data_IF_613436066158
#
_entry.id   IF_613436066158
#
_cell.length_a   1.000
_cell.length_b   1.000
_cell.length_c   1.000
_cell.angle_alpha   90.00
_cell.angle_beta   90.00
_cell.angle_gamma   90.00
#
_symmetry.space_group_name_H-M   'P 1'
#
loop_
_entity.id
_entity.type
_entity.pdbx_description
1 polymer ?
#
# COMPACT_ATOMS: atom_id res chain seq x y z
N UNK A 1 11.94 -5.02 -2.52
CA UNK A 1 11.46 -4.61 -1.19
C UNK A 1 10.81 -5.44 -0.80
N UNK A 2 10.74 -5.99 0.45
CA UNK A 2 10.60 -7.43 1.42
C UNK A 2 8.85 -6.76 1.85
N UNK A 3 8.50 -7.91 1.90
CA UNK A 3 6.93 -7.91 2.75
C UNK A 3 6.70 -6.89 4.01
N UNK A 4 7.96 -6.65 4.68
CA UNK A 4 7.78 -5.68 6.18
C UNK A 4 8.00 -4.45 5.16
N UNK A 5 8.72 -4.11 4.23
CA UNK A 5 8.35 -2.86 3.68
C UNK A 5 6.90 -1.93 3.11
N UNK A 6 6.29 -3.56 2.62
CA UNK A 6 5.13 -2.53 1.86
C UNK A 6 4.22 -2.70 2.61
N UNK A 7 3.97 -3.52 4.18
CA UNK A 7 3.81 -3.15 5.58
C UNK A 7 3.62 -2.17 6.30
N UNK A 8 5.11 -1.64 6.50
CA UNK A 8 5.66 -0.34 6.68
C UNK A 8 4.94 1.06 5.78
N UNK A 9 4.91 0.78 4.80
CA UNK A 9 4.44 1.58 3.57
C UNK A 9 2.92 1.72 4.37
N UNK A 10 2.27 0.84 3.98
CA UNK A 10 0.46 0.87 4.27
C UNK A 10 0.15 1.53 5.58
N UNK A 11 1.15 1.35 6.51
CA UNK A 11 1.13 1.86 8.29
C UNK A 11 1.40 3.03 7.71
N UNK A 12 2.31 3.98 7.31
CA UNK A 12 2.49 5.28 7.13
C UNK A 12 1.48 6.10 6.54
N UNK A 13 0.73 5.60 5.32
CA UNK A 13 -0.40 5.96 4.34
C UNK A 13 -1.68 5.91 5.68
N UNK A 14 -2.11 4.94 6.41
CA UNK A 14 -2.85 4.44 7.19
C UNK A 14 -3.00 5.66 8.00
N UNK A 15 -1.98 5.59 8.98
CA UNK A 15 -1.50 7.34 9.78
C UNK A 15 -1.41 8.43 9.37
N UNK A 16 -1.06 8.84 8.14
CA UNK A 16 -1.43 10.03 7.55
C UNK A 16 -2.60 10.40 6.96
N UNK A 17 -3.48 9.02 6.85
CA UNK A 17 -4.86 9.61 6.50
C UNK A 17 -4.55 9.60 4.59
N UNK A 18 -4.26 9.14 4.05
CA UNK A 18 -3.75 9.67 2.64
C UNK A 18 -5.03 9.37 1.76
N UNK A 19 -4.94 10.42 0.55
CA UNK A 19 -6.54 9.71 -0.01
C UNK A 19 -6.20 8.15 -1.00
N UNK A 20 -7.36 7.89 -0.92
CA UNK A 20 -7.21 6.53 -2.36
C UNK A 20 -6.53 6.68 -3.21
N UNK A 21 -6.08 7.74 -3.95
CA UNK A 21 -4.97 8.15 -5.64
C UNK A 21 -4.04 7.33 -4.76
N UNK A 22 -3.24 8.68 -3.89
CA UNK A 22 -1.99 8.18 -2.90
C UNK A 22 -1.66 6.99 -2.94
N UNK A 23 -2.68 6.27 -2.16
CA UNK A 23 -2.45 4.78 -1.84
C UNK A 23 -2.67 3.75 -3.42
N UNK A 24 -3.38 4.02 -4.16
CA UNK A 24 -3.61 3.75 -5.57
C UNK A 24 -2.33 3.67 -6.09
N UNK A 25 -1.83 5.06 -6.33
CA UNK A 25 -0.21 5.30 -7.17
C UNK A 25 0.63 4.42 -6.13
N UNK A 26 1.31 4.47 -4.67
CA UNK A 26 1.87 3.86 -4.15
C UNK A 26 1.87 2.48 -4.14
N UNK A 27 0.76 1.46 -4.37
CA UNK A 27 0.17 0.46 -4.72
C UNK A 27 0.88 0.07 -6.09
N UNK A 28 0.73 1.09 -6.90
CA UNK A 28 1.39 0.39 -8.10
C UNK A 28 2.68 0.27 -8.48
N UNK A 29 3.55 1.44 -7.50
CA UNK A 29 4.96 1.21 -7.36
C UNK A 29 5.01 0.08 -6.57
N UNK A 30 4.69 -0.37 -5.76
CA UNK A 30 4.74 -1.61 -4.97
C UNK A 30 4.78 -2.78 -6.35
N UNK A 31 3.61 -2.64 -6.92
CA UNK A 31 3.14 -3.85 -7.42
C UNK A 31 4.53 -3.76 -8.62
N UNK A 32 5.15 -2.89 -9.09
CA UNK A 32 6.34 -2.75 -9.70
C UNK A 32 7.22 -3.30 -9.59
N UNK A 33 7.95 -3.23 -8.38
CA UNK A 33 9.37 -3.66 -6.97
C UNK A 33 8.88 -5.46 -6.95
N UNK A 34 7.64 -6.03 -6.90
CA UNK A 34 6.64 -7.38 -6.44
C UNK A 34 6.39 -7.85 -7.37
N UNK A 35 5.97 -8.63 -8.42
CA UNK A 35 5.13 -9.09 -9.51
C UNK A 35 4.10 -9.76 -8.26
N UNK A 36 4.09 -10.42 -7.50
CA UNK A 36 3.72 -10.94 -6.21
C UNK A 36 2.89 -10.15 -5.38
N UNK A 37 2.76 -9.10 -5.72
CA UNK A 37 2.32 -8.20 -4.56
C UNK A 37 0.88 -7.94 -4.46
N UNK A 38 0.49 -8.06 -3.11
CA UNK A 38 -0.84 -8.34 -2.71
C UNK A 38 -1.56 -7.01 -2.95
N UNK A 39 -2.28 -6.24 -4.13
CA UNK A 39 -3.09 -5.18 -3.48
C UNK A 39 -3.94 -4.86 -2.26
N UNK A 40 -4.81 -6.32 -2.73
CA UNK A 40 -6.16 -6.31 -1.69
C UNK A 40 -5.40 -6.10 0.05
N UNK A 41 -4.66 -6.86 0.16
CA UNK A 41 -4.18 -6.24 1.61
C UNK A 41 -3.02 -6.07 2.09
N UNK A 42 -2.76 -4.44 0.79
CA UNK A 42 -2.13 -3.63 0.71
C UNK A 42 -3.21 -2.89 1.56
N UNK A 43 -4.27 -2.31 0.34
CA UNK A 43 -5.14 -1.28 0.49
C UNK A 43 -5.96 -1.45 2.39
N UNK A 44 -5.83 -2.70 2.29
CA UNK A 44 -6.44 -2.84 4.21
C UNK A 44 -5.88 -2.35 5.05
N UNK A 45 -4.45 -2.60 4.97
CA UNK A 45 -3.30 -2.36 5.76
C UNK A 45 -3.35 -0.84 5.68
N UNK A 46 -3.11 -0.08 4.29
CA UNK A 46 -3.19 1.21 4.50
C UNK A 46 -4.81 1.82 4.60
N UNK A 47 -5.40 1.57 4.95
CA UNK A 47 -7.05 2.00 5.70
C UNK A 47 -7.78 2.34 4.59
N UNK A 48 -7.39 1.83 3.33
CA UNK A 48 -8.19 2.15 2.08
C UNK A 48 -9.54 1.17 2.18
N UNK A 49 -10.91 1.85 2.22
CA UNK A 49 -11.62 1.18 2.22
C UNK A 49 -13.31 1.62 1.36
N UNK A 50 -13.55 0.97 0.72
CA UNK A 50 -14.95 1.11 -0.42
C UNK A 50 -15.79 1.03 -0.17
#
# INVERSE_FOLDING_TARGET
MTRKHFERLASILKVQRADPYMIRAIAYFCAEQNPRFDYDKFYEASGLTE
#
